data_IF_231328431122
#
_entry.id   IF_231328431122
#
_cell.length_a   1.000
_cell.length_b   1.000
_cell.length_c   1.000
_cell.angle_alpha   90.00
_cell.angle_beta   90.00
_cell.angle_gamma   90.00
#
_symmetry.space_group_name_H-M   'P 1'
#
loop_
_entity.id
_entity.type
_entity.pdbx_description
1 polymer ?
#
# COMPACT_ATOMS: atom_id res chain seq x y z
N UNK A 1 -3.64 -12.73 -15.23
CA UNK A 1 -2.55 -11.98 -14.98
C UNK A 1 -3.00 -11.99 -13.22
N UNK A 2 -2.41 -13.16 -12.56
CA UNK A 2 -2.36 -13.49 -11.10
C UNK A 2 -2.82 -12.33 -10.07
N UNK A 3 -3.56 -11.21 -9.64
CA UNK A 3 -3.40 -10.36 -8.99
C UNK A 3 -2.57 -10.77 -7.35
N UNK A 4 -2.23 -11.89 -7.31
CA UNK A 4 -1.57 -12.59 -5.96
C UNK A 4 -0.11 -12.09 -6.33
N UNK A 5 0.54 -12.66 -7.05
CA UNK A 5 1.61 -11.99 -7.82
C UNK A 5 2.50 -10.47 -7.67
N UNK A 6 1.34 -9.38 -7.89
CA UNK A 6 1.88 -8.37 -8.27
C UNK A 6 2.17 -8.17 -6.71
N UNK A 7 1.12 -8.21 -5.65
CA UNK A 7 0.69 -7.96 -4.49
C UNK A 7 2.37 -8.41 -3.55
N UNK A 8 2.63 -9.53 -4.00
CA UNK A 8 3.92 -10.20 -3.56
C UNK A 8 4.91 -9.27 -4.16
N UNK A 9 5.00 -9.00 -5.25
CA UNK A 9 6.15 -8.20 -5.57
C UNK A 9 6.38 -6.79 -5.02
N UNK A 10 5.09 -6.40 -4.32
CA UNK A 10 5.44 -4.77 -4.33
C UNK A 10 6.02 -5.16 -2.51
N UNK A 11 5.34 -6.03 -1.49
CA UNK A 11 5.68 -6.55 -0.32
C UNK A 11 7.06 -7.42 -0.31
N UNK A 12 7.82 -7.72 -1.36
CA UNK A 12 8.85 -8.19 -1.11
C UNK A 12 9.84 -6.85 -1.66
N UNK A 13 9.42 -5.96 -2.90
CA UNK A 13 10.23 -4.56 -2.72
C UNK A 13 10.34 -3.91 -1.58
N UNK A 14 9.30 -3.27 -0.66
CA UNK A 14 9.35 -2.91 0.55
C UNK A 14 10.23 -3.41 1.50
N UNK A 15 9.99 -4.60 2.13
CA UNK A 15 11.18 -5.43 2.76
C UNK A 15 12.88 -5.53 2.23
N UNK A 16 12.99 -5.29 1.05
CA UNK A 16 14.10 -4.97 0.59
C UNK A 16 15.01 -3.75 0.95
N UNK A 17 13.84 -2.41 0.37
CA UNK A 17 14.19 -1.37 1.13
C UNK A 17 14.29 -1.31 2.47
N UNK A 18 13.32 -1.36 3.45
CA UNK A 18 13.91 -1.41 4.50
C UNK A 18 15.64 -2.19 4.90
N UNK A 19 16.10 -3.20 4.40
CA UNK A 19 17.03 -3.65 4.38
C UNK A 19 18.32 -2.40 3.84
N UNK A 20 17.88 -2.08 2.88
CA UNK A 20 19.02 -1.29 2.08
C UNK A 20 19.03 0.15 2.39
N UNK A 21 17.96 0.63 3.26
CA UNK A 21 17.98 2.22 3.89
C UNK A 21 17.48 2.39 5.03
N UNK A 22 18.46 2.77 5.60
CA UNK A 22 17.93 3.60 6.82
C UNK A 22 17.13 4.33 6.51
N UNK A 23 15.80 4.95 7.20
CA UNK A 23 14.95 6.16 7.03
C UNK A 23 14.28 5.46 8.31
N UNK A 24 14.33 6.52 9.28
CA UNK A 24 13.31 6.62 10.19
C UNK A 24 11.94 6.64 10.38
N UNK A 25 11.21 4.84 10.70
CA UNK A 25 9.95 4.67 10.74
C UNK A 25 9.48 4.53 9.12
N UNK A 26 10.53 4.02 8.21
CA UNK A 26 10.18 3.49 7.04
C UNK A 26 9.36 2.15 6.91
N UNK A 27 9.83 1.12 8.08
CA UNK A 27 9.34 -0.25 8.25
C UNK A 27 7.97 -0.21 8.75
N UNK A 28 7.38 0.89 9.52
CA UNK A 28 6.23 1.10 9.77
C UNK A 28 5.31 1.64 8.80
N UNK A 29 5.82 2.59 7.78
CA UNK A 29 4.70 2.30 6.26
C UNK A 29 4.83 1.13 5.54
N UNK A 30 5.62 0.82 5.55
CA UNK A 30 6.24 -0.41 4.49
C UNK A 30 4.87 -1.69 5.48
N UNK A 31 4.61 -1.70 6.94
CA UNK A 31 3.67 -2.31 7.62
C UNK A 31 2.78 -2.23 7.45
N UNK A 32 2.55 -1.19 7.54
CA UNK A 32 0.93 -1.00 6.99
C UNK A 32 0.60 -1.25 5.71
N UNK A 33 1.35 -0.47 4.59
CA UNK A 33 0.85 -0.78 3.30
C UNK A 33 0.92 -2.32 2.93
N UNK A 34 1.77 -3.49 3.74
CA UNK A 34 1.45 -4.60 3.42
C UNK A 34 0.01 -5.44 4.22
N UNK A 35 0.08 -4.79 5.35
CA UNK A 35 -0.99 -5.01 6.33
C UNK A 35 -2.19 -4.84 5.73
N UNK A 36 -2.38 -3.83 5.30
CA UNK A 36 -3.81 -3.59 4.21
C UNK A 36 -4.39 -4.20 3.18
N UNK A 37 -2.90 -4.52 2.45
CA UNK A 37 -3.02 -4.98 0.99
C UNK A 37 -3.87 -6.78 1.47
N UNK A 38 -3.22 -7.46 2.53
CA UNK A 38 -3.60 -8.71 3.27
C UNK A 38 -5.23 -8.76 3.72
N UNK A 39 -5.56 -7.46 4.41
CA UNK A 39 -6.69 -7.29 5.46
C UNK A 39 -8.13 -6.42 3.69
N UNK A 40 -7.61 -6.33 3.19
CA UNK A 40 -8.54 -5.86 2.55
C UNK A 40 -8.66 -7.49 1.60
N UNK A 41 -7.54 -7.87 1.25
CA UNK A 41 -7.50 -9.23 0.43
C UNK A 41 -8.87 -10.06 0.55
N UNK A 42 -8.04 -10.57 1.76
CA UNK A 42 -9.60 -11.44 3.02
C UNK A 42 -10.68 -10.80 3.52
N UNK A 43 -11.04 -9.66 3.26
CA UNK A 43 -12.36 -9.22 3.37
C UNK A 43 -13.57 -9.15 2.31
N UNK A 44 -12.27 -8.42 1.43
CA UNK A 44 -13.04 -9.03 -0.49
C UNK A 44 -13.41 -10.56 -0.61
N UNK A 45 -12.16 -11.46 -0.30
CA UNK A 45 -12.80 -12.87 -0.08
C UNK A 45 -14.26 -12.96 0.41
N UNK A 46 -14.07 -12.62 1.82
CA UNK A 46 -15.00 -12.93 2.81
C UNK A 46 -16.34 -12.25 2.37
N UNK A 47 -16.87 -10.88 1.84
CA UNK A 47 -17.81 -10.82 1.27
C UNK A 47 -18.10 -11.51 0.01
N UNK A 48 -17.40 -12.30 -1.08
CA UNK A 48 -17.63 -12.76 -2.08
C UNK A 48 -18.56 -13.93 -1.50
N UNK A 49 -17.90 -14.16 -0.61
CA UNK A 49 -18.28 -15.79 0.39
C UNK A 49 -19.91 -15.67 0.65
N UNK A 50 -20.19 -14.54 1.19
CA UNK A 50 -21.38 -13.91 1.86
C UNK A 50 -22.07 -13.44 1.28
N UNK A 51 -22.22 -13.26 -0.48
CA UNK A 51 -22.91 -13.11 -1.71
C UNK A 51 -23.26 -11.70 -1.68
N UNK A 52 -22.21 -10.45 -0.95
CA UNK A 52 -22.66 -9.44 -1.13
C UNK A 52 -21.61 -8.40 -1.55
N UNK A 53 -21.91 -7.92 -2.42
CA UNK A 53 -20.80 -7.32 -3.48
C UNK A 53 -21.10 -5.77 -3.15
N UNK A 54 -20.07 -5.25 -1.96
CA UNK A 54 -19.63 -4.02 -1.61
C UNK A 54 -18.85 -2.97 -2.85
N UNK A 55 -19.94 -2.26 -3.56
CA UNK A 55 -19.32 -1.97 -4.62
C UNK A 55 -18.94 -0.06 -3.88
N UNK A 56 -17.84 -0.62 -3.38
CA UNK A 56 -17.63 0.90 -2.57
C UNK A 56 -17.02 1.79 -3.85
N UNK A 57 -17.61 2.63 -4.28
CA UNK A 57 -16.56 4.20 -4.97
C UNK A 57 -15.64 4.50 -4.08
N UNK A 58 -14.57 3.88 -4.16
CA UNK A 58 -13.08 4.53 -4.12
C UNK A 58 -12.31 4.64 -5.31
N UNK A 59 -12.77 4.43 -6.41
CA UNK A 59 -11.96 4.50 -7.80
C UNK A 59 -11.30 4.98 -7.83
N UNK A 60 -11.05 6.77 -7.36
CA UNK A 60 -10.37 7.79 -7.97
C UNK A 60 -8.72 7.37 -6.53
N UNK A 61 -9.43 8.02 -5.41
CA UNK A 61 -8.42 7.64 -4.25
C UNK A 61 -7.60 6.12 -4.58
N UNK A 62 -8.13 5.28 -4.78
CA UNK A 62 -7.01 4.20 -5.11
C UNK A 62 -6.38 4.48 -6.48
N UNK A 63 -6.31 5.06 -7.09
CA UNK A 63 -5.71 5.14 -8.07
C UNK A 63 -4.22 6.21 -7.79
N UNK A 64 -4.68 7.24 -7.23
CA UNK A 64 -3.47 8.32 -6.40
C UNK A 64 -2.82 7.15 -5.70
N UNK A 65 -3.26 6.92 -4.61
CA UNK A 65 -2.42 5.74 -3.22
C UNK A 65 -1.12 4.93 -4.78
N UNK A 66 -1.94 3.95 -5.54
CA UNK A 66 -1.13 3.22 -6.30
C UNK A 66 -0.40 4.09 -7.15
N UNK A 67 -0.29 5.26 -7.92
CA UNK A 67 0.59 5.95 -8.34
C UNK A 67 1.45 5.95 -7.46
N UNK A 68 1.76 7.32 -6.23
CA UNK A 68 2.16 7.48 -5.20
C UNK A 68 3.17 5.93 -5.01
N UNK A 69 2.57 5.20 -4.65
CA UNK A 69 3.65 3.77 -4.25
C UNK A 69 4.35 3.20 -5.33
N UNK A 70 4.21 3.38 -6.51
CA UNK A 70 4.65 3.11 -7.86
C UNK A 70 6.15 3.68 -7.72
N UNK A 71 5.85 5.21 -8.29
CA UNK A 71 6.59 6.28 -7.88
C UNK A 71 7.62 6.40 -6.69
N UNK A 72 7.49 6.44 -5.56
CA UNK A 72 8.04 6.24 -4.59
C UNK A 72 8.90 4.98 -4.11
N UNK A 73 8.22 3.49 -4.64
CA UNK A 73 9.42 2.56 -5.22
C UNK A 73 10.59 2.47 -6.12
N UNK A 74 9.97 3.05 -7.22
CA UNK A 74 10.77 3.55 -7.97
C UNK A 74 12.28 4.44 -7.81
N UNK A 75 11.54 5.58 -7.14
CA UNK A 75 12.48 6.44 -6.87
C UNK A 75 13.61 5.51 -5.60
N UNK A 76 13.11 4.84 -4.85
CA UNK A 76 14.05 4.45 -3.51
C UNK A 76 14.61 3.08 -4.06
N UNK A 77 14.62 2.35 -5.00
CA UNK A 77 15.09 1.51 -5.32
C UNK A 77 15.86 2.19 -6.70
N UNK A 78 15.80 3.45 -7.37
CA UNK A 78 16.65 3.81 -8.09
C UNK A 78 17.55 4.37 -7.52
N UNK A 79 17.72 4.38 -6.20
CA UNK A 79 18.84 5.22 -5.35
C UNK A 79 19.84 4.66 -4.82
N UNK A 80 21.34 5.29 -5.25
CA UNK A 80 23.05 4.65 -5.16
C UNK A 80 23.55 5.29 -4.13
N UNK A 81 24.40 4.95 -3.09
CA UNK A 81 25.34 5.69 -2.60
C UNK A 81 25.91 6.15 -3.45
N UNK A 82 25.66 7.54 -3.76
CA UNK A 82 26.70 8.56 -4.36
C UNK A 82 25.75 9.19 -5.59
N UNK A 83 24.51 9.30 -5.81
CA UNK A 83 23.26 9.69 -5.84
C UNK A 83 22.81 10.79 -5.71
N UNK A 84 21.64 11.52 -6.31
CA UNK A 84 21.21 12.75 -5.45
C UNK A 84 20.15 12.22 -3.95
N UNK A 85 20.82 12.94 -3.38
CA UNK A 85 20.59 12.61 -1.54
C UNK A 85 19.22 12.68 -1.65
N UNK A 86 18.43 14.26 -2.31
CA UNK A 86 16.76 14.52 -2.46
C UNK A 86 16.20 13.07 -3.07
N UNK A 87 16.27 12.72 -4.10
CA UNK A 87 15.61 11.33 -4.15
C UNK A 87 15.25 10.35 -3.03
N UNK A 88 16.13 10.07 -2.11
CA UNK A 88 15.86 9.21 -1.07
C UNK A 88 14.69 9.66 -0.25
N UNK A 89 14.69 11.16 0.06
CA UNK A 89 13.76 12.01 1.02
C UNK A 89 12.44 11.82 0.29
N UNK A 90 12.61 11.95 -1.43
CA UNK A 90 11.16 12.26 -1.75
C UNK A 90 10.52 10.80 -2.41
N UNK A 91 11.62 9.85 -2.14
CA UNK A 91 10.27 8.27 -2.21
C UNK A 91 10.52 8.21 -0.72
N UNK A 92 11.00 8.46 0.25
CA UNK A 92 10.24 8.46 1.57
C UNK A 92 9.39 9.16 2.01
N UNK A 93 9.25 10.18 1.48
CA UNK A 93 7.58 11.20 1.75
C UNK A 93 6.34 10.33 0.53
N UNK A 94 6.69 10.36 -0.14
CA UNK A 94 5.88 9.43 -1.51
C UNK A 94 5.29 8.22 -0.61
N UNK A 95 6.08 7.37 0.01
CA UNK A 95 5.71 6.04 0.68
C UNK A 95 4.69 6.84 1.94
N UNK A 96 5.05 7.68 3.09
CA UNK A 96 4.44 8.02 3.96
C UNK A 96 3.12 8.41 3.46
N UNK A 97 3.20 9.15 2.67
CA UNK A 97 1.60 9.70 1.97
C UNK A 97 0.96 8.49 1.45
N UNK A 98 1.86 7.61 0.87
CA UNK A 98 0.83 6.41 0.13
C UNK A 98 0.50 5.66 1.73
N UNK A 99 1.21 5.74 2.35
CA UNK A 99 0.67 4.82 3.87
C UNK A 99 -0.46 5.59 4.54
N UNK A 100 -0.42 6.90 4.15
CA UNK A 100 -1.99 7.98 5.23
C UNK A 100 -3.10 7.90 4.18
N UNK A 101 -3.13 7.61 3.05
CA UNK A 101 -3.93 7.20 1.80
C UNK A 101 -4.65 5.51 2.51
N UNK A 102 -3.49 5.05 2.52
CA UNK A 102 -3.68 3.57 2.66
C UNK A 102 -4.50 2.92 3.74
N UNK A 103 -4.44 3.54 5.17
CA UNK A 103 -5.24 3.94 6.27
C UNK A 103 -6.45 4.38 5.88
N UNK A 104 -6.30 5.43 5.17
CA UNK A 104 -7.86 6.08 4.67
C UNK A 104 -8.71 5.20 4.10
N UNK A 105 -8.05 4.65 2.95
CA UNK A 105 -8.96 3.59 2.35
C UNK A 105 -9.54 2.44 2.93
N UNK A 106 -8.64 1.87 3.51
CA UNK A 106 -8.88 1.34 4.35
C UNK A 106 -9.79 1.03 5.47
N UNK A 107 -10.06 2.03 5.77
CA UNK A 107 -11.40 2.85 6.79
C UNK A 107 -12.54 2.65 6.21
N UNK A 108 -12.72 3.08 4.97
CA UNK A 108 -14.39 3.39 4.04
C UNK A 108 -14.66 1.96 4.10
N UNK A 109 -13.58 1.35 3.73
CA UNK A 109 -13.35 -0.31 2.93
C UNK A 109 -14.45 -0.88 4.72
N UNK A 110 -13.75 -0.72 5.82
CA UNK A 110 -14.22 -1.53 6.81
C UNK A 110 -15.68 -1.03 7.15
N UNK A 111 -15.63 0.80 7.22
CA UNK A 111 -17.37 1.10 7.70
C UNK A 111 -18.41 0.53 6.36
N UNK A 112 -17.81 0.49 5.21
CA UNK A 112 -18.89 -0.04 4.03
C UNK A 112 -19.11 -1.51 4.52
N UNK A 113 -18.18 -2.78 4.95
CA UNK A 113 -18.48 -3.68 5.29
C UNK A 113 -18.95 -3.97 6.67
N UNK A 114 -18.97 -2.82 7.81
CA UNK A 114 -19.60 -2.92 8.87
C UNK A 114 -21.09 -2.98 9.24
N UNK A 115 -22.24 -2.66 8.22
CA UNK A 115 -23.54 -3.45 8.12
C UNK A 115 -23.52 -4.70 8.02
N UNK A 116 -23.31 -5.34 7.29
CA UNK A 116 -22.84 -6.60 6.90
C UNK A 116 -21.95 -8.01 7.97
N UNK A 117 -21.69 -7.16 8.88
CA UNK A 117 -20.71 -7.93 9.80
C UNK A 117 -21.27 -8.22 10.94
N UNK A 118 -22.56 -7.27 11.31
CA UNK A 118 -23.72 -7.83 12.21
C UNK A 118 -24.35 -8.85 12.48
#
# INVERSE_FOLDING_TARGET
>A
MDPVADKLLVAVALVMLLSTHQIPYLSVAAAIIIGREIAISALREWMSAVGKRVSVKVTEMAKYKTAMQMLALVMLVWYHPGSYFWLKWCGAILLYFSAILTIWSMLIYLKAAWPDLK
#
